data_IF_131751256182
#
_entry.id   IF_131751256182
#
_cell.length_a   1.000
_cell.length_b   1.000
_cell.length_c   1.000
_cell.angle_alpha   90.00
_cell.angle_beta   90.00
_cell.angle_gamma   90.00
#
_symmetry.space_group_name_H-M   'P 1'
#
loop_
_entity.id
_entity.type
_entity.pdbx_description
1 polymer ?
#
# COMPACT_ATOMS: atom_id res chain seq x y z
N UNK A 1 -11.43 0.87 16.25
CA UNK A 1 -10.30 1.65 15.25
C UNK A 1 -8.69 1.24 16.03
N UNK A 2 -8.36 0.60 14.88
CA UNK A 2 -6.77 -0.05 15.12
C UNK A 2 -5.46 0.13 14.19
N UNK A 3 -4.85 0.59 14.51
CA UNK A 3 -3.97 1.16 13.29
C UNK A 3 -2.51 0.20 14.05
N UNK A 4 -1.61 0.10 12.89
CA UNK A 4 -0.53 -0.37 12.21
C UNK A 4 0.59 0.42 11.86
N UNK A 5 1.59 0.94 12.64
CA UNK A 5 2.83 1.69 11.90
C UNK A 5 4.03 1.14 11.44
N UNK A 6 4.54 0.89 10.60
CA UNK A 6 6.26 0.82 10.78
C UNK A 6 6.96 1.89 9.88
N UNK A 7 8.40 2.07 10.41
CA UNK A 7 9.46 2.60 9.54
C UNK A 7 10.57 1.80 9.57
N UNK A 8 11.36 1.52 8.22
CA UNK A 8 12.41 1.03 8.60
C UNK A 8 12.24 0.10 7.18
N UNK A 9 13.40 -0.06 6.64
CA UNK A 9 14.18 -0.84 5.04
C UNK A 9 13.43 -2.28 5.08
N UNK A 10 13.13 -2.72 4.17
CA UNK A 10 12.37 -4.15 4.20
C UNK A 10 11.79 -4.25 5.30
N UNK A 11 10.56 -3.44 5.71
CA UNK A 11 9.55 -3.87 6.96
C UNK A 11 8.18 -4.35 6.37
N UNK A 12 7.58 -4.56 7.10
CA UNK A 12 6.29 -4.59 7.02
C UNK A 12 5.29 -4.33 8.12
N UNK A 13 3.86 -3.49 7.97
CA UNK A 13 3.01 -3.41 8.70
C UNK A 13 2.00 -4.33 8.06
N UNK A 14 1.18 -5.04 9.03
CA UNK A 14 -0.31 -5.75 8.91
C UNK A 14 -0.80 -5.29 9.99
N UNK A 15 -2.06 -4.99 9.44
CA UNK A 15 -3.39 -4.89 10.27
C UNK A 15 -4.50 -5.95 9.77
N UNK A 16 -5.53 -6.77 11.07
CA UNK A 16 -6.58 -7.44 10.28
C UNK A 16 -7.61 -6.55 11.64
N UNK A 17 -7.84 -5.27 12.00
CA UNK A 17 -8.98 -5.14 12.18
C UNK A 17 -10.20 -4.48 10.99
N UNK A 18 -11.19 -4.64 11.31
CA UNK A 18 -11.92 -3.52 10.73
C UNK A 18 -11.86 -2.26 10.76
N UNK A 19 -12.14 -1.51 9.38
CA UNK A 19 -11.97 0.08 9.73
C UNK A 19 -10.65 0.38 10.16
N UNK A 20 -9.92 -0.18 10.03
CA UNK A 20 -8.47 -0.46 10.34
C UNK A 20 -7.36 0.47 9.40
N UNK A 21 -6.36 0.81 9.98
CA UNK A 21 -4.79 1.19 9.03
C UNK A 21 -3.79 0.58 9.18
N UNK A 22 -3.03 0.45 8.04
CA UNK A 22 -1.82 -0.28 7.94
C UNK A 22 -0.72 0.79 7.09
N UNK A 23 0.12 0.94 8.18
CA UNK A 23 1.12 2.62 7.08
C UNK A 23 2.34 1.91 7.60
N UNK A 24 3.21 2.15 6.17
CA UNK A 24 4.36 1.62 6.25
C UNK A 24 5.20 2.67 5.37
N UNK A 25 6.62 2.67 5.82
CA UNK A 25 7.51 3.68 5.10
C UNK A 25 9.00 3.38 5.53
N UNK A 26 9.44 3.60 4.42
CA UNK A 26 10.96 3.05 4.03
C UNK A 26 11.45 1.65 2.94
N UNK A 27 12.25 1.64 2.77
CA UNK A 27 12.34 0.86 1.15
C UNK A 27 12.08 -0.34 1.02
N UNK A 28 11.56 -0.75 -0.32
CA UNK A 28 10.99 -1.95 0.11
C UNK A 28 10.31 -2.81 0.57
N UNK A 29 9.06 -2.28 1.22
CA UNK A 29 8.74 -2.17 2.78
C UNK A 29 7.17 -2.65 1.66
N UNK A 30 6.50 -3.41 2.73
CA UNK A 30 4.97 -3.84 2.53
C UNK A 30 3.77 -3.17 3.60
N UNK A 31 2.72 -2.75 3.24
CA UNK A 31 1.45 -2.63 4.13
C UNK A 31 0.45 -3.38 3.49
N UNK A 32 -0.37 -4.23 4.60
CA UNK A 32 -1.43 -4.73 4.30
C UNK A 32 -2.41 -4.84 5.51
N UNK A 33 -3.71 -4.50 5.07
CA UNK A 33 -4.88 -4.84 5.46
C UNK A 33 -5.68 -5.97 5.45
N UNK A 34 -6.21 -6.79 6.49
CA UNK A 34 -7.34 -7.71 5.89
C UNK A 34 -8.84 -7.57 6.87
N UNK A 35 -8.66 -6.65 7.14
CA UNK A 35 -10.10 -6.59 7.76
C UNK A 35 -11.26 -4.85 6.56
N UNK A 36 -12.67 -5.46 6.78
CA UNK A 36 -13.47 -4.59 5.59
C UNK A 36 -13.15 -2.91 6.20
N UNK A 37 -13.33 -2.51 5.17
CA UNK A 37 -13.16 -0.88 4.94
C UNK A 37 -11.69 -0.09 5.95
N UNK A 38 -10.91 -0.88 5.62
CA UNK A 38 -9.68 -0.72 5.95
C UNK A 38 -8.50 -0.29 5.18
N UNK A 39 -7.50 0.62 5.30
CA UNK A 39 -6.72 1.18 4.16
C UNK A 39 -5.20 0.54 4.23
N UNK A 40 -4.54 0.08 3.43
CA UNK A 40 -2.81 -0.21 3.32
C UNK A 40 -2.75 0.90 2.80
N UNK A 41 -1.62 1.51 3.28
CA UNK A 41 -0.62 2.82 2.92
C UNK A 41 0.63 2.29 3.06
N UNK A 42 1.60 2.11 1.75
CA UNK A 42 3.23 1.87 1.61
C UNK A 42 3.81 3.63 0.74
N UNK A 43 4.57 4.25 1.36
CA UNK A 43 4.97 5.64 1.10
C UNK A 43 6.82 5.51 0.54
N UNK A 44 7.62 4.32 1.17
CA UNK A 44 8.24 4.48 0.82
C UNK A 44 9.06 3.56 -0.91
N UNK A 45 10.44 3.66 -0.89
CA UNK A 45 10.89 3.49 -2.46
C UNK A 45 10.33 2.29 -2.25
N UNK A 46 10.03 1.93 -3.68
CA UNK A 46 9.61 0.87 -4.58
C UNK A 46 8.67 -0.02 -3.13
N UNK A 47 7.66 0.73 -2.43
CA UNK A 47 7.07 0.18 -1.30
C UNK A 47 5.95 -0.85 -2.27
N UNK A 48 4.95 -1.78 -1.67
CA UNK A 48 3.67 -2.33 -2.14
C UNK A 48 2.39 -2.58 -0.89
N UNK A 49 1.42 -2.72 -1.30
CA UNK A 49 0.03 -2.57 -0.84
C UNK A 49 -0.77 -3.67 -0.80
N UNK A 50 -1.60 -4.01 -0.48
CA UNK A 50 -2.60 -4.98 -0.30
C UNK A 50 -4.02 -4.80 0.91
N UNK A 51 -5.17 -4.94 -0.36
CA UNK A 51 -6.27 -4.87 0.82
C UNK A 51 -7.48 -5.77 0.39
N UNK A 52 -7.61 -6.31 1.70
CA UNK A 52 -9.16 -7.35 1.45
C UNK A 52 -10.27 -6.40 0.75
N UNK A 53 -11.07 -6.94 0.72
CA UNK A 53 -12.76 -6.97 0.03
C UNK A 53 -12.90 -5.33 0.77
N UNK A 54 -13.87 -4.39 0.02
CA UNK A 54 -13.99 -3.26 0.64
C UNK A 54 -12.94 -2.36 1.23
N UNK A 55 -11.99 -2.89 1.06
CA UNK A 55 -10.33 -1.78 1.57
C UNK A 55 -10.29 -1.14 0.68
N UNK A 56 -8.57 -0.21 0.79
CA UNK A 56 -8.51 0.74 -0.13
C UNK A 56 -6.59 0.73 0.16
N UNK A 57 -6.43 0.85 -0.85
CA UNK A 57 -4.79 1.04 -0.72
C UNK A 57 -4.59 2.32 -1.64
N UNK A 58 -3.56 2.57 -0.68
CA UNK A 58 -2.47 4.62 -0.97
C UNK A 58 -0.77 3.59 -1.37
N UNK A 59 -0.06 4.26 -2.43
CA UNK A 59 1.09 4.14 -3.22
C UNK A 59 1.60 4.95 -3.30
N UNK A 60 2.73 5.06 -3.26
CA UNK A 60 4.23 6.37 -3.80
C UNK A 60 4.72 5.63 -4.85
N UNK A 61 4.96 6.53 -5.99
CA UNK A 61 6.25 5.95 -6.70
C UNK A 61 7.55 7.04 -6.51
N UNK A 62 8.24 6.96 -6.48
CA UNK A 62 10.00 7.27 -5.77
C UNK A 62 11.01 7.13 -7.21
N UNK A 63 11.47 7.91 -7.59
CA UNK A 63 12.99 7.62 -8.62
C UNK A 63 14.00 7.35 -7.21
N UNK A 64 15.28 7.15 -8.11
CA UNK A 64 16.49 6.44 -7.07
C UNK A 64 17.29 7.69 -6.29
N UNK A 65 16.69 9.05 -6.28
CA UNK A 65 17.32 10.01 -5.22
C UNK A 65 16.42 10.01 -4.35
N UNK A 66 14.86 9.44 -4.33
CA UNK A 66 14.16 9.23 -3.27
C UNK A 66 12.66 10.50 -3.51
N UNK A 67 13.31 11.13 -4.88
CA UNK A 67 12.25 12.13 -4.94
C UNK A 67 10.91 11.49 -5.02
N UNK A 68 9.65 12.28 -4.39
CA UNK A 68 8.14 11.99 -4.76
C UNK A 68 7.67 11.90 -6.22
N UNK A 69 7.65 11.07 -6.74
CA UNK A 69 6.67 11.51 -8.58
C UNK A 69 5.80 11.07 -8.42
N UNK A 70 5.14 10.10 -7.94
CA UNK A 70 3.42 9.55 -8.01
C UNK A 70 2.94 9.30 -6.78
N UNK A 71 1.62 9.96 -6.61
CA UNK A 71 0.89 9.48 -5.49
C UNK A 71 -0.89 9.07 -6.05
N UNK A 72 -1.62 7.43 -5.39
CA UNK A 72 -2.26 7.06 -6.09
C UNK A 72 -2.97 6.56 -4.93
N UNK A 73 -4.35 6.50 -5.13
CA UNK A 73 -5.04 5.17 -4.21
C UNK A 73 -6.27 4.85 -5.11
N UNK A 74 -7.03 4.32 -4.28
CA UNK A 74 -8.49 3.18 -5.31
C UNK A 74 -8.76 2.33 -4.12
N UNK A 75 -9.64 1.77 -4.55
CA UNK A 75 -10.53 0.96 -3.38
C UNK A 75 -10.12 -0.23 -4.20
N UNK A 76 -10.53 -1.00 -3.67
CA UNK A 76 -10.59 -2.60 -3.99
C UNK A 76 -12.05 -2.70 -5.02
N UNK A 77 -11.73 -3.12 -6.61
CA UNK A 77 -13.13 -3.32 -6.96
C UNK A 77 -12.90 -1.99 -8.20
N UNK A 78 -12.16 -1.15 -7.44
CA UNK A 78 -12.41 -0.09 -8.52
C UNK A 78 -10.76 0.24 -8.99
N UNK A 79 -10.15 1.17 -10.34
CA UNK A 79 -9.67 1.25 -11.25
C UNK A 79 -8.14 -0.06 -10.66
N UNK A 80 -8.88 -1.63 -11.67
CA UNK A 80 -8.37 -2.13 -12.23
C UNK A 80 -7.91 -2.95 -10.59
N UNK A 81 -8.43 -2.30 -9.30
CA UNK A 81 -7.12 -3.10 -7.90
C UNK A 81 -8.15 -4.33 -7.63
N UNK A 82 -7.58 -5.39 -7.70
CA UNK A 82 -8.69 -7.23 -6.94
C UNK A 82 -8.01 -6.74 -5.43
N UNK A 83 -8.38 -7.44 -4.93
CA UNK A 83 -8.59 -7.80 -3.58
C UNK A 83 -7.47 -8.79 -3.41
N UNK A 84 -6.60 -9.14 -2.24
CA UNK A 84 -6.07 -9.76 -1.70
C UNK A 84 -4.62 -9.92 -2.43
N UNK A 85 -4.54 -8.73 -3.22
CA UNK A 85 -3.43 -8.68 -4.42
C UNK A 85 -2.30 -7.36 -3.79
N UNK A 86 -1.24 -7.52 -4.20
CA UNK A 86 -0.03 -7.08 -3.82
C UNK A 86 0.42 -5.54 -5.15
N UNK A 87 -0.27 -4.59 -5.31
CA UNK A 87 -0.18 -3.62 -6.14
C UNK A 87 1.66 -2.66 -5.64
N UNK A 88 1.76 -1.92 -6.66
CA UNK A 88 3.24 -1.15 -6.82
C UNK A 88 2.38 0.02 -7.38
N UNK A 89 2.80 1.01 -7.52
CA UNK A 89 3.36 2.13 -8.80
C UNK A 89 4.47 1.72 -9.90
N UNK A 90 4.25 2.03 -10.94
CA UNK A 90 5.26 1.94 -11.77
C UNK A 90 5.81 3.61 -11.86
N UNK A 91 6.69 3.62 -13.01
CA UNK A 91 7.38 5.11 -13.58
C UNK A 91 6.53 6.23 -14.13
N UNK A 92 4.99 5.71 -14.19
CA UNK A 92 4.28 6.24 -15.15
C UNK A 92 2.91 6.50 -14.03
N UNK A 93 2.75 6.11 -12.80
CA UNK A 93 2.27 5.79 -11.71
C UNK A 93 0.84 5.36 -11.96
N UNK A 94 0.79 4.17 -12.43
CA UNK A 94 0.04 3.05 -12.78
C UNK A 94 0.09 1.93 -11.89
N UNK A 95 -0.96 1.55 -11.23
CA UNK A 95 -0.92 0.06 -10.40
C UNK A 95 -0.28 -1.02 -11.26
N UNK A 96 0.90 -1.73 -10.74
CA UNK A 96 1.13 -2.82 -10.86
C UNK A 96 0.98 -4.13 -10.21
N UNK A 97 0.47 -4.75 -10.81
CA UNK A 97 0.31 -6.05 -9.62
C UNK A 97 1.77 -7.28 -9.99
N UNK A 98 2.34 -7.42 -8.16
CA UNK A 98 3.30 -7.90 -7.78
C UNK A 98 3.45 -9.02 -7.07
N UNK A 99 4.58 -10.04 -7.00
CA UNK A 99 4.44 -10.89 -5.70
C UNK A 99 5.05 -10.66 -4.40
#
# INVERSE_FOLDING_TARGET
WSSATNTGNRSAATNTGNQSAATNTGDWSSAEVSGSQSVAVSLGIEGKARASENGAIVLCYRDEDGELIHIRSSKVGENGIKQDTWYQLDEDGEFVEVA
#
